data_IF_217905802712
#
_entry.id   IF_217905802712
#
_cell.length_a   1.000
_cell.length_b   1.000
_cell.length_c   1.000
_cell.angle_alpha   90.00
_cell.angle_beta   90.00
_cell.angle_gamma   90.00
#
_symmetry.space_group_name_H-M   'P 1'
#
loop_
_entity.id
_entity.type
_entity.pdbx_description
1 polymer ?
#
# COMPACT_ATOMS: atom_id res chain seq x y z
N UNK A 1 -41.89 35.10 -54.40
CA UNK A 1 -42.36 36.86 -54.55
C UNK A 1 -42.63 38.05 -53.19
N UNK A 2 -42.59 38.74 -53.32
CA UNK A 2 -42.57 39.65 -52.01
C UNK A 2 -42.26 39.13 -50.37
N UNK A 3 -41.05 39.75 -49.74
CA UNK A 3 -40.89 41.06 -49.64
C UNK A 3 -41.39 41.15 -47.96
N UNK A 4 -40.34 40.95 -46.93
CA UNK A 4 -39.70 42.11 -46.10
C UNK A 4 -40.40 42.51 -45.22
N UNK A 5 -40.05 43.29 -44.03
CA UNK A 5 -38.61 43.73 -43.28
C UNK A 5 -38.63 44.04 -41.82
N UNK A 6 -37.63 43.63 -41.02
CA UNK A 6 -36.95 44.32 -40.04
C UNK A 6 -37.66 45.45 -38.93
N UNK A 7 -37.77 45.74 -38.39
CA UNK A 7 -36.85 45.59 -36.90
C UNK A 7 -37.13 44.88 -35.07
N UNK A 8 -36.51 45.64 -34.08
CA UNK A 8 -35.60 44.61 -33.56
C UNK A 8 -35.30 45.58 -32.50
N UNK A 9 -34.73 45.20 -30.93
CA UNK A 9 -34.26 45.74 -29.53
C UNK A 9 -34.77 46.22 -29.12
N UNK A 10 -35.00 46.16 -27.40
CA UNK A 10 -34.09 45.40 -26.76
C UNK A 10 -34.48 45.21 -25.53
N UNK A 11 -34.12 43.50 -24.58
CA UNK A 11 -33.82 43.76 -23.44
C UNK A 11 -34.02 43.88 -22.12
N UNK A 12 -34.85 43.87 -21.06
CA UNK A 12 -34.74 42.56 -20.87
C UNK A 12 -35.70 42.32 -19.80
N UNK A 13 -35.79 40.69 -18.97
CA UNK A 13 -34.98 39.79 -17.90
C UNK A 13 -34.92 38.77 -17.76
N UNK A 14 -34.46 38.08 -17.08
CA UNK A 14 -33.85 36.54 -17.24
C UNK A 14 -34.97 36.52 -15.33
N UNK A 15 -35.06 34.83 -15.65
CA UNK A 15 -36.17 34.20 -14.80
C UNK A 15 -36.36 32.39 -15.01
N UNK A 16 -35.33 31.69 -15.61
CA UNK A 16 -35.61 30.10 -16.09
C UNK A 16 -34.73 29.44 -15.84
N UNK A 17 -35.37 28.48 -14.68
CA UNK A 17 -34.57 27.18 -14.81
C UNK A 17 -32.75 26.80 -14.77
N UNK A 18 -32.83 26.50 -13.69
CA UNK A 18 -31.08 25.31 -12.97
C UNK A 18 -31.03 24.61 -12.04
N UNK A 19 -31.53 23.30 -12.29
CA UNK A 19 -31.11 22.68 -10.82
C UNK A 19 -30.41 21.88 -11.34
N UNK A 20 -29.16 22.18 -10.73
CA UNK A 20 -27.69 21.53 -10.63
C UNK A 20 -28.06 20.20 -10.24
N UNK A 21 -27.86 19.77 -11.87
CA UNK A 21 -27.55 17.51 -11.58
C UNK A 21 -26.17 17.67 -11.06
N UNK A 22 -25.95 17.29 -10.17
CA UNK A 22 -24.83 17.07 -9.70
C UNK A 22 -24.61 14.88 -9.39
N UNK A 23 -25.22 14.75 -10.61
CA UNK A 23 -24.72 13.10 -10.56
C UNK A 23 -24.29 12.80 -11.55
N UNK A 24 -23.57 11.57 -11.60
CA UNK A 24 -22.34 11.17 -13.22
C UNK A 24 -21.44 11.75 -13.25
N UNK A 25 -20.53 12.03 -11.96
CA UNK A 25 -18.82 11.95 -12.45
C UNK A 25 -18.27 10.61 -11.70
N UNK A 26 -18.94 9.36 -12.58
CA UNK A 26 -18.54 8.26 -11.68
C UNK A 26 -17.20 7.16 -12.34
N UNK A 27 -16.38 8.21 -13.24
CA UNK A 27 -14.96 8.06 -13.45
C UNK A 27 -14.37 9.21 -14.00
N UNK A 28 -14.24 9.71 -12.80
CA UNK A 28 -12.42 10.80 -13.43
C UNK A 28 -11.41 9.97 -14.17
N UNK A 29 -11.20 9.63 -15.48
CA UNK A 29 -9.22 9.42 -15.51
C UNK A 29 -8.74 10.15 -14.78
N UNK A 30 -7.76 9.65 -14.48
CA UNK A 30 -6.97 10.43 -13.83
C UNK A 30 -5.81 10.96 -14.37
N UNK A 31 -5.70 12.33 -14.48
CA UNK A 31 -5.21 13.16 -15.07
C UNK A 31 -4.08 12.60 -16.01
N UNK A 32 -4.14 12.99 -17.55
CA UNK A 32 -3.29 12.61 -18.01
C UNK A 32 -1.48 13.02 -17.99
N UNK A 33 -1.45 14.38 -17.63
CA UNK A 33 -0.46 14.98 -17.15
C UNK A 33 -0.06 14.62 -15.69
N UNK A 34 -0.58 13.74 -15.14
CA UNK A 34 -0.02 12.79 -13.57
C UNK A 34 1.40 12.88 -14.15
N UNK A 35 2.11 12.50 -15.22
CA UNK A 35 3.61 11.99 -15.32
C UNK A 35 4.59 13.25 -16.14
N UNK A 36 4.88 13.96 -15.77
CA UNK A 36 6.28 14.62 -15.54
C UNK A 36 7.62 13.67 -15.50
N UNK A 37 7.71 12.77 -16.87
CA UNK A 37 8.67 11.64 -17.21
C UNK A 37 8.81 11.17 -18.60
N UNK A 38 9.52 12.05 -19.49
CA UNK A 38 10.02 11.43 -21.20
C UNK A 38 9.20 9.78 -21.23
N UNK A 39 8.12 9.68 -21.88
CA UNK A 39 8.03 8.21 -22.30
C UNK A 39 9.32 7.36 -22.44
N UNK A 40 9.86 8.13 -23.06
CA UNK A 40 11.27 7.04 -23.80
C UNK A 40 11.82 6.40 -22.28
N UNK A 41 12.02 7.26 -21.21
CA UNK A 41 13.27 7.15 -20.70
C UNK A 41 12.70 6.12 -19.44
N UNK A 42 11.34 5.39 -19.61
CA UNK A 42 11.33 4.33 -18.76
C UNK A 42 11.57 3.27 -19.33
N UNK A 43 11.43 3.31 -21.05
CA UNK A 43 11.57 2.01 -22.00
C UNK A 43 13.31 2.10 -22.60
N UNK A 44 14.53 2.47 -21.74
CA UNK A 44 15.84 2.55 -22.20
C UNK A 44 16.26 1.91 -20.97
N UNK A 45 16.98 0.42 -21.16
CA UNK A 45 18.18 -0.39 -20.99
C UNK A 45 18.97 -0.10 -20.30
N UNK A 46 19.75 0.32 -19.51
CA UNK A 46 20.55 1.27 -18.76
C UNK A 46 22.44 -0.57 -18.29
N UNK A 47 22.04 -0.61 -19.36
CA UNK A 47 23.28 -1.94 -18.81
C UNK A 47 24.45 -1.15 -17.77
N UNK A 48 24.81 -2.20 -16.59
CA UNK A 48 25.56 -2.30 -15.66
C UNK A 48 26.88 -2.50 -15.81
N UNK A 49 26.77 -4.11 -16.32
CA UNK A 49 27.32 -5.08 -16.42
C UNK A 49 28.08 -5.40 -18.03
N UNK A 50 28.86 -5.20 -18.64
CA UNK A 50 29.20 -6.26 -19.67
C UNK A 50 28.57 -7.78 -20.36
N UNK A 51 28.05 -7.54 -21.43
CA UNK A 51 27.89 -9.66 -21.63
C UNK A 51 29.06 -9.80 -21.23
N UNK A 52 30.29 -9.88 -21.68
CA UNK A 52 31.50 -10.27 -21.33
C UNK A 52 32.19 -10.29 -20.14
N UNK A 53 31.85 -9.42 -19.22
CA UNK A 53 32.06 -9.16 -17.65
C UNK A 53 31.35 -10.43 -17.25
N UNK A 54 29.79 -10.38 -17.27
CA UNK A 54 29.16 -11.67 -17.10
C UNK A 54 29.89 -12.84 -17.25
N UNK A 55 29.84 -13.22 -18.80
CA UNK A 55 30.33 -14.59 -18.96
C UNK A 55 31.60 -14.99 -17.81
N UNK A 56 32.42 -14.12 -18.14
CA UNK A 56 34.13 -13.99 -17.48
C UNK A 56 33.35 -14.76 -15.77
N UNK A 57 32.78 -13.89 -15.05
CA UNK A 57 31.94 -14.30 -13.88
C UNK A 57 31.86 -15.12 -13.60
N UNK A 58 30.84 -15.51 -14.56
CA UNK A 58 30.12 -17.37 -14.89
C UNK A 58 31.15 -18.44 -14.39
N UNK A 59 32.07 -17.96 -15.83
CA UNK A 59 33.45 -18.58 -16.10
C UNK A 59 34.23 -18.98 -14.82
N UNK A 60 34.90 -17.81 -14.30
CA UNK A 60 36.20 -17.89 -13.28
C UNK A 60 35.75 -18.21 -11.14
N UNK A 61 34.54 -16.96 -11.24
CA UNK A 61 34.42 -16.66 -10.19
C UNK A 61 32.97 -17.47 -9.74
N UNK A 62 31.75 -17.28 -10.02
CA UNK A 62 30.60 -17.61 -9.83
C UNK A 62 30.78 -19.03 -8.68
N UNK A 63 31.21 -20.21 -9.15
CA UNK A 63 32.06 -21.49 -8.36
C UNK A 63 32.08 -21.19 -6.51
N UNK A 64 32.98 -20.41 -6.49
CA UNK A 64 33.77 -20.24 -5.49
C UNK A 64 32.90 -19.14 -4.72
N UNK A 65 32.22 -18.35 -5.24
CA UNK A 65 31.19 -17.30 -4.81
C UNK A 65 30.18 -18.29 -4.35
N UNK A 66 29.30 -19.31 -5.21
CA UNK A 66 28.53 -20.34 -4.38
C UNK A 66 29.38 -20.94 -3.45
N UNK A 67 30.56 -21.56 -3.32
CA UNK A 67 31.18 -22.04 -2.05
C UNK A 67 31.28 -21.09 -1.31
N UNK A 68 31.69 -20.18 -1.02
CA UNK A 68 31.52 -18.84 0.21
C UNK A 68 30.12 -18.88 0.77
N UNK A 69 29.07 -18.59 -0.16
CA UNK A 69 27.78 -18.09 0.23
C UNK A 69 27.30 -18.97 1.18
N UNK A 70 27.62 -20.62 0.35
CA UNK A 70 26.59 -21.83 0.99
C UNK A 70 27.52 -22.44 2.34
N UNK A 71 29.08 -22.25 2.47
CA UNK A 71 29.88 -22.01 3.35
C UNK A 71 29.34 -21.03 4.68
N UNK A 72 29.04 -20.15 4.42
CA UNK A 72 28.42 -19.08 5.43
C UNK A 72 29.06 -18.48 6.10
N UNK A 73 30.38 -18.94 6.62
CA UNK A 73 32.14 -18.18 6.96
C UNK A 73 32.18 -17.35 6.46
N UNK A 74 32.76 -16.12 6.87
CA UNK A 74 33.90 -15.34 5.91
C UNK A 74 35.18 -15.70 6.82
N UNK A 75 36.24 -15.73 6.05
CA UNK A 75 37.40 -16.13 6.50
C UNK A 75 38.38 -14.95 5.99
N UNK A 76 38.14 -14.74 4.89
CA UNK A 76 39.39 -13.30 4.41
C UNK A 76 38.41 -11.70 4.44
N UNK A 77 39.41 -11.23 3.47
CA UNK A 77 38.95 -10.01 3.00
C UNK A 77 38.72 -10.40 1.31
N UNK A 78 39.45 -11.38 0.60
CA UNK A 78 38.85 -11.55 -0.66
C UNK A 78 37.30 -12.53 -0.47
N UNK A 79 37.56 -13.84 0.72
CA UNK A 79 35.87 -13.66 0.83
C UNK A 79 34.69 -12.59 0.63
N UNK A 80 35.26 -11.56 1.64
CA UNK A 80 34.36 -10.31 1.51
C UNK A 80 33.80 -9.73 -0.08
N UNK A 81 35.00 -9.53 -0.67
CA UNK A 81 34.78 -9.34 -2.17
C UNK A 81 34.19 -9.73 -2.71
N UNK A 82 34.48 -11.28 -3.04
CA UNK A 82 33.55 -12.25 -4.09
C UNK A 82 32.25 -12.31 -3.57
N UNK A 83 31.62 -12.25 -2.47
CA UNK A 83 30.07 -11.94 -1.73
C UNK A 83 29.84 -10.26 -2.89
N UNK A 84 30.72 -9.19 -2.24
CA UNK A 84 30.09 -7.86 -2.78
C UNK A 84 30.45 -8.46 -4.59
N UNK A 85 31.17 -8.71 -5.22
CA UNK A 85 31.35 -8.73 -6.66
C UNK A 85 30.13 -10.16 -7.11
N UNK A 86 29.56 -11.17 -6.43
CA UNK A 86 28.97 -12.13 -6.54
C UNK A 86 27.15 -10.98 -6.24
N UNK A 87 26.60 -9.56 -5.80
CA UNK A 87 26.03 -9.58 -5.69
C UNK A 87 25.86 -8.29 -6.43
N UNK A 88 26.70 -7.86 -7.42
CA UNK A 88 26.99 -6.85 -8.05
C UNK A 88 26.67 -7.55 -9.61
N UNK A 89 27.12 -9.04 -9.54
CA UNK A 89 26.48 -9.49 -11.04
C UNK A 89 25.81 -9.95 -10.81
N UNK A 90 25.12 -10.69 -10.32
CA UNK A 90 23.24 -11.19 -9.95
C UNK A 90 22.20 -9.53 -10.14
N UNK A 91 22.55 -8.53 -9.24
CA UNK A 91 21.78 -7.62 -9.60
C UNK A 91 21.70 -6.82 -10.79
N UNK A 92 23.30 -6.78 -11.79
CA UNK A 92 23.24 -6.12 -12.67
C UNK A 92 22.89 -6.91 -13.74
N UNK A 93 22.66 -7.96 -13.87
CA UNK A 93 22.37 -9.25 -14.65
C UNK A 93 21.03 -8.76 -15.11
N UNK A 94 20.39 -8.25 -14.33
CA UNK A 94 18.85 -7.88 -14.85
C UNK A 94 18.84 -6.51 -15.72
N UNK A 95 20.19 -5.66 -15.75
CA UNK A 95 20.33 -4.54 -16.68
C UNK A 95 20.31 -5.17 -18.43
N UNK A 96 21.01 -6.15 -18.51
CA UNK A 96 21.13 -7.06 -19.99
C UNK A 96 19.64 -6.96 -20.68
N UNK A 97 19.59 -6.78 -22.03
CA UNK A 97 18.05 -6.77 -22.21
C UNK A 97 18.23 -8.22 -23.38
N UNK A 98 19.31 -8.97 -23.51
CA UNK A 98 19.54 -10.28 -23.73
C UNK A 98 20.15 -10.93 -22.70
N UNK A 99 20.13 -12.31 -22.43
CA UNK A 99 20.90 -13.59 -21.70
C UNK A 99 22.39 -13.44 -21.99
N UNK A 100 23.58 -13.37 -21.19
CA UNK A 100 24.86 -13.05 -21.82
C UNK A 100 24.96 -15.04 -22.00
N UNK A 101 24.81 -15.76 -21.39
CA UNK A 101 24.69 -17.42 -22.00
C UNK A 101 24.60 -17.53 -23.04
N UNK A 102 23.20 -16.75 -23.25
CA UNK A 102 22.55 -17.15 -24.24
C UNK A 102 21.65 -16.11 -25.10
N UNK A 103 22.67 -15.12 -25.84
CA UNK A 103 22.19 -13.97 -26.71
C UNK A 103 21.02 -14.16 -27.49
N UNK A 104 20.52 -14.85 -27.91
CA UNK A 104 19.54 -15.23 -28.46
C UNK A 104 17.73 -15.44 -27.27
N UNK A 105 18.10 -15.22 -26.36
CA UNK A 105 16.89 -15.21 -25.81
C UNK A 105 16.93 -14.05 -24.71
N UNK A 106 15.93 -13.21 -24.31
CA UNK A 106 15.22 -12.01 -23.26
C UNK A 106 15.67 -12.60 -21.95
N UNK A 107 16.30 -11.21 -21.41
CA UNK A 107 16.66 -12.00 -20.01
C UNK A 107 15.55 -11.94 -19.38
N UNK A 108 15.52 -13.46 -18.66
CA UNK A 108 14.08 -13.88 -17.40
C UNK A 108 14.58 -13.26 -16.01
N UNK A 109 13.80 -11.81 -15.93
CA UNK A 109 14.10 -11.28 -14.77
C UNK A 109 13.39 -11.86 -13.82
N UNK A 110 12.62 -12.92 -13.62
CA UNK A 110 11.39 -13.40 -13.08
C UNK A 110 12.64 -15.01 -12.33
N UNK A 111 13.11 -15.53 -13.05
CA UNK A 111 14.64 -16.55 -12.69
C UNK A 111 15.50 -16.18 -12.69
N UNK A 112 16.20 -15.17 -12.69
CA UNK A 112 17.34 -14.68 -12.25
C UNK A 112 16.85 -13.82 -10.56
N UNK A 113 15.69 -13.34 -10.25
CA UNK A 113 15.31 -12.92 -8.72
C UNK A 113 15.31 -14.26 -8.28
N UNK A 114 14.18 -15.06 -8.59
CA UNK A 114 13.71 -16.71 -7.74
C UNK A 114 15.65 -17.21 -7.70
N UNK A 115 16.70 -17.13 -8.48
CA UNK A 115 18.07 -17.38 -8.26
C UNK A 115 18.76 -16.98 -6.79
N UNK A 116 18.53 -15.65 -7.12
CA UNK A 116 18.75 -15.22 -5.94
C UNK A 116 18.63 -15.31 -4.40
N UNK A 117 16.74 -15.48 -4.51
CA UNK A 117 16.38 -15.49 -3.22
C UNK A 117 16.68 -17.35 -3.12
N UNK A 118 16.63 -17.92 -3.90
CA UNK A 118 17.11 -19.39 -3.49
C UNK A 118 18.97 -19.60 -3.24
N UNK A 119 19.39 -18.59 -3.69
CA UNK A 119 20.79 -18.42 -3.10
C UNK A 119 20.97 -18.13 -2.03
N UNK A 120 20.11 -16.82 -1.42
CA UNK A 120 20.13 -16.65 -0.08
C UNK A 120 19.27 -17.36 1.01
N UNK A 121 18.63 -18.29 0.65
CA UNK A 121 17.59 -19.94 1.26
C UNK A 121 18.98 -21.21 1.66
N UNK A 122 20.04 -20.87 0.47
CA UNK A 122 20.78 -22.13 0.71
C UNK A 122 22.15 -21.34 1.62
N UNK A 123 22.32 -19.94 1.71
CA UNK A 123 23.56 -19.28 2.18
C UNK A 123 23.87 -19.94 3.69
N UNK A 124 24.83 -20.16 4.43
CA UNK A 124 24.52 -20.32 5.23
C UNK A 124 24.31 -21.55 6.10
N UNK A 125 23.26 -22.78 5.24
CA UNK A 125 22.27 -23.34 5.71
C UNK A 125 22.80 -24.88 6.22
N UNK A 126 23.87 -25.12 5.94
CA UNK A 126 25.14 -26.46 6.26
C UNK A 126 25.24 -26.09 7.74
N UNK A 127 26.51 -25.16 7.54
CA UNK A 127 27.08 -25.01 8.40
C UNK A 127 26.60 -24.51 9.77
N UNK A 128 25.23 -23.52 9.63
CA UNK A 128 24.74 -22.79 10.75
C UNK A 128 25.31 -21.47 11.21
N UNK A 129 26.43 -20.86 10.00
CA UNK A 129 27.04 -19.35 10.01
C UNK A 129 26.66 -19.00 9.00
N UNK A 130 26.06 -17.87 9.20
CA UNK A 130 24.85 -16.58 8.50
C UNK A 130 25.96 -15.53 7.98
N UNK A 131 27.16 -15.09 8.61
CA UNK A 131 27.67 -14.07 7.85
C UNK A 131 27.88 -13.76 6.40
N UNK A 132 27.90 -14.72 5.93
CA UNK A 132 28.14 -14.22 3.83
C UNK A 132 26.90 -14.16 3.55
N UNK A 133 25.51 -14.59 4.49
CA UNK A 133 24.17 -14.42 4.12
C UNK A 133 24.26 -12.97 4.07
N UNK A 134 24.45 -11.90 5.42
CA UNK A 134 24.12 -10.82 6.21
C UNK A 134 24.82 -9.68 5.22
N UNK A 135 25.91 -9.92 4.44
CA UNK A 135 26.96 -9.49 4.04
C UNK A 135 26.51 -9.80 2.35
N UNK A 136 26.04 -10.52 2.18
CA UNK A 136 25.51 -10.49 0.65
C UNK A 136 23.64 -9.98 0.48
N UNK A 137 23.16 -10.11 1.94
CA UNK A 137 21.53 -9.27 1.68
C UNK A 137 22.33 -7.96 1.55
N UNK A 138 23.04 -7.23 2.23
CA UNK A 138 23.67 -5.58 2.52
C UNK A 138 24.09 -5.41 1.52
N UNK A 139 24.91 -6.00 0.43
CA UNK A 139 25.73 -5.37 -0.91
C UNK A 139 24.51 -5.58 -2.18
N UNK A 140 23.40 -6.86 -1.80
CA UNK A 140 22.00 -6.75 -2.94
C UNK A 140 21.74 -5.90 -2.85
N UNK A 141 20.98 -5.06 -1.27
CA UNK A 141 19.77 -3.83 -1.14
C UNK A 141 20.65 -2.51 -1.61
N UNK A 142 22.05 -2.26 -1.48
CA UNK A 142 22.69 -1.77 -1.93
C UNK A 142 23.07 -1.93 -3.80
N UNK A 143 23.33 -2.78 -4.22
CA UNK A 143 23.19 -2.71 -5.58
C UNK A 143 21.83 -2.32 -6.22
N UNK A 144 21.17 -2.91 -5.47
CA UNK A 144 19.30 -2.99 -6.42
C UNK A 144 18.99 -1.19 -6.24
N UNK A 145 19.76 -0.35 -5.57
CA UNK A 145 19.56 1.03 -5.60
C UNK A 145 19.93 1.37 -7.72
N UNK A 146 20.63 0.71 -8.00
CA UNK A 146 21.56 1.14 -9.60
C UNK A 146 20.20 1.17 -10.08
N UNK A 147 19.60 0.12 -10.15
CA UNK A 147 18.65 -0.07 -10.84
C UNK A 147 16.96 0.77 -11.17
N UNK A 148 17.28 1.24 -10.20
CA UNK A 148 16.06 1.70 -9.71
C UNK A 148 15.69 3.50 -10.27
N UNK A 149 15.97 3.81 -11.65
CA UNK A 149 16.25 4.85 -13.05
C UNK A 149 16.62 4.19 -14.10
N UNK A 150 16.35 3.00 -13.72
CA UNK A 150 16.49 1.72 -14.95
C UNK A 150 15.42 1.41 -15.96
N UNK A 151 14.97 0.79 -17.01
CA UNK A 151 13.72 -0.03 -17.87
C UNK A 151 12.90 -0.14 -16.49
N UNK A 152 11.72 0.17 -16.52
CA UNK A 152 10.52 0.19 -16.07
C UNK A 152 10.64 -1.03 -15.52
N UNK A 153 10.46 -2.36 -16.55
CA UNK A 153 10.93 -3.81 -16.00
C UNK A 153 11.78 -4.34 -14.99
N UNK A 154 13.35 -3.36 -14.87
CA UNK A 154 14.07 -3.69 -14.59
C UNK A 154 14.21 -3.21 -12.77
N UNK A 155 13.42 -1.67 -12.83
CA UNK A 155 13.02 -0.71 -11.74
C UNK A 155 11.83 -1.91 -10.95
N UNK A 156 10.99 -2.31 -11.49
CA UNK A 156 10.25 -3.41 -10.96
C UNK A 156 10.64 -4.46 -10.60
N UNK A 157 11.62 -5.12 -11.24
CA UNK A 157 12.59 -6.31 -10.86
C UNK A 157 13.38 -6.51 -8.94
N UNK A 158 14.25 -4.89 -9.26
CA UNK A 158 14.77 -4.63 -8.22
C UNK A 158 13.80 -4.56 -6.94
N UNK A 159 12.34 -3.78 -7.25
CA UNK A 159 11.75 -3.24 -5.94
C UNK A 159 11.44 -5.02 -5.77
N UNK A 160 10.76 -5.49 -6.48
CA UNK A 160 10.17 -7.29 -6.52
C UNK A 160 11.28 -7.87 -5.08
N UNK A 161 12.69 -7.68 -5.52
CA UNK A 161 13.36 -8.70 -5.22
C UNK A 161 13.31 -8.05 -3.49
N UNK A 162 14.07 -6.49 -3.52
CA UNK A 162 13.94 -5.76 -2.27
C UNK A 162 12.66 -6.09 -1.41
N UNK A 163 11.93 -5.95 -1.64
CA UNK A 163 10.38 -6.25 -1.09
C UNK A 163 10.42 -7.84 -0.47
N UNK A 164 10.97 -8.98 -0.99
CA UNK A 164 11.09 -10.16 -0.83
C UNK A 164 12.69 -10.56 0.06
N UNK A 165 13.43 -10.05 0.21
CA UNK A 165 14.40 -10.31 0.62
C UNK A 165 14.16 -10.69 2.10
N UNK A 166 14.82 -11.69 2.73
CA UNK A 166 14.85 -12.27 4.12
C UNK A 166 16.26 -12.15 4.48
N UNK A 167 16.44 -11.76 6.24
CA UNK A 167 17.47 -12.20 7.26
C UNK A 167 17.20 -13.25 7.50
N UNK A 168 16.07 -14.13 7.88
CA UNK A 168 15.78 -15.51 8.04
C UNK A 168 14.74 -16.15 7.12
N UNK A 169 14.80 -17.18 6.63
CA UNK A 169 13.40 -18.07 5.86
C UNK A 169 12.75 -18.31 6.67
N UNK A 170 11.79 -18.79 6.20
CA UNK A 170 10.70 -20.03 6.41
C UNK A 170 11.24 -21.45 6.56
N UNK A 171 11.09 -22.10 7.95
CA UNK A 171 11.45 -23.67 8.60
C UNK A 171 10.45 -24.06 8.55
N UNK A 172 9.72 -25.13 8.16
CA UNK A 172 8.45 -25.62 8.62
C UNK A 172 8.26 -26.84 9.39
N UNK A 173 9.81 -27.07 9.10
CA UNK A 173 9.88 -28.79 10.40
C UNK A 173 10.36 -27.97 11.42
N UNK A 174 10.77 -26.87 11.80
CA UNK A 174 11.01 -25.79 12.90
C UNK A 174 9.99 -25.16 13.66
N UNK A 175 9.26 -24.94 12.71
CA UNK A 175 8.10 -23.88 12.59
C UNK A 175 8.49 -22.21 13.57
N UNK A 176 9.64 -21.82 12.44
CA UNK A 176 10.08 -20.81 12.67
C UNK A 176 9.55 -20.20 11.81
N UNK A 177 9.04 -18.89 12.02
CA UNK A 177 8.54 -17.80 11.08
C UNK A 177 9.89 -17.36 10.20
N UNK A 178 9.86 -16.65 9.05
CA UNK A 178 10.37 -16.14 8.19
C UNK A 178 10.56 -14.46 8.60
N UNK A 179 11.78 -13.46 8.34
CA UNK A 179 11.99 -12.69 9.36
C UNK A 179 12.48 -11.99 7.84
N UNK A 180 12.11 -10.73 7.68
CA UNK A 180 12.06 -10.09 6.57
C UNK A 180 13.19 -9.19 6.97
N UNK A 181 14.14 -9.03 5.91
CA UNK A 181 15.46 -8.01 5.71
C UNK A 181 14.72 -6.57 6.09
N UNK A 182 15.01 -6.12 7.25
CA UNK A 182 15.18 -4.72 7.80
C UNK A 182 15.22 -3.42 6.88
N UNK A 183 17.16 -3.90 6.22
CA UNK A 183 17.48 -2.83 5.98
C UNK A 183 17.55 -2.31 4.29
N UNK A 184 16.28 -3.32 3.91
CA UNK A 184 15.45 -2.66 2.60
C UNK A 184 14.89 -1.83 2.91
N UNK A 185 14.41 -1.49 4.17
CA UNK A 185 13.55 -0.59 3.96
C UNK A 185 14.10 0.77 3.28
N UNK A 186 15.08 1.50 3.70
CA UNK A 186 15.80 2.13 2.65
C UNK A 186 15.49 2.62 1.28
N UNK A 187 16.09 1.60 0.25
CA UNK A 187 15.65 1.85 -1.32
C UNK A 187 14.14 1.86 -1.28
N UNK A 188 13.48 0.88 -0.13
CA UNK A 188 11.60 0.60 -0.52
C UNK A 188 10.86 2.37 -0.18
N UNK A 189 11.52 3.38 0.58
CA UNK A 189 11.00 4.74 0.83
C UNK A 189 11.44 5.53 0.35
N UNK A 190 12.75 4.76 -0.36
CA UNK A 190 13.12 6.03 -1.68
C UNK A 190 12.27 6.07 -2.68
N UNK A 191 11.93 4.87 -3.01
CA UNK A 191 10.82 4.34 -3.81
C UNK A 191 8.96 4.79 -4.08
N UNK A 192 8.85 5.24 -2.87
CA UNK A 192 7.61 5.22 -2.46
C UNK A 192 7.43 6.68 -2.74
N UNK A 193 8.89 7.63 -2.18
CA UNK A 193 8.06 8.94 -2.42
C UNK A 193 9.23 9.86 -3.50
N UNK A 194 9.80 8.81 -4.66
CA UNK A 194 10.22 9.51 -5.13
C UNK A 194 8.90 9.27 -6.94
N UNK A 195 8.46 10.77 -7.48
CA UNK A 195 7.92 10.79 -8.12
C UNK A 195 7.80 10.25 -9.70
N UNK A 196 9.49 10.00 -9.75
CA UNK A 196 9.70 9.24 -11.23
C UNK A 196 9.11 7.88 -11.28
N UNK A 197 9.10 7.32 -9.99
CA UNK A 197 8.54 5.99 -10.24
C UNK A 197 7.16 5.71 -10.87
N UNK A 198 7.05 4.55 -11.46
CA UNK A 198 5.38 4.18 -11.79
C UNK A 198 4.67 3.73 -10.42
N UNK A 199 3.60 3.78 -10.69
CA UNK A 199 2.28 3.44 -9.13
C UNK A 199 2.57 1.84 -8.90
N UNK A 200 2.94 1.05 -9.93
CA UNK A 200 2.89 -0.35 -9.88
C UNK A 200 4.33 -0.82 -8.60
N UNK A 201 5.50 0.12 -9.42
CA UNK A 201 6.60 -0.26 -8.48
C UNK A 201 6.49 0.50 -7.30
N UNK A 202 5.83 1.45 -6.94
CA UNK A 202 5.45 2.37 -5.19
C UNK A 202 4.46 1.83 -4.83
N UNK A 203 3.87 0.60 -5.77
CA UNK A 203 3.02 -0.83 -4.93
C UNK A 203 3.66 -1.71 -4.09
N UNK A 204 4.44 -2.07 -5.05
CA UNK A 204 5.47 -3.09 -4.53
C UNK A 204 6.47 -2.56 -3.39
N UNK A 205 6.69 -1.12 -3.27
CA UNK A 205 7.56 -0.93 -2.24
C UNK A 205 6.48 -0.95 -1.05
N UNK A 206 5.45 -0.21 -1.20
CA UNK A 206 4.68 -0.20 -0.23
C UNK A 206 4.37 -1.39 0.72
N UNK A 207 3.67 -2.24 -0.36
CA UNK A 207 3.71 -3.81 0.32
C UNK A 207 4.91 -4.20 1.05
N UNK A 208 6.48 -3.81 0.44
CA UNK A 208 7.80 -4.37 0.94
C UNK A 208 7.74 -3.82 2.33
N UNK A 209 7.72 -2.53 2.42
CA UNK A 209 7.52 -1.68 3.68
C UNK A 209 6.41 -2.41 4.79
N UNK A 210 5.63 -2.34 4.27
CA UNK A 210 4.29 -2.98 5.23
C UNK A 210 5.00 -4.50 5.82
N UNK A 211 5.19 -5.70 4.81
CA UNK A 211 5.81 -6.68 5.40
C UNK A 211 7.26 -6.59 6.40
N UNK A 212 8.22 -5.31 5.83
CA UNK A 212 9.48 -5.25 6.91
C UNK A 212 8.90 -4.94 8.57
N UNK A 213 7.53 -3.72 8.12
CA UNK A 213 7.41 -3.92 9.51
C UNK A 213 6.02 -4.52 10.20
N UNK A 214 5.75 -5.65 9.45
CA UNK A 214 5.48 -6.80 10.36
C UNK A 214 6.26 -7.95 10.65
N UNK A 215 7.33 -8.58 9.77
CA UNK A 215 8.09 -9.63 10.31
C UNK A 215 9.36 -9.61 10.22
N UNK A 216 9.78 -8.51 9.70
CA UNK A 216 11.02 -8.28 9.86
C UNK A 216 11.44 -7.61 11.87
N UNK A 217 10.90 -7.77 12.53
CA UNK A 217 10.84 -7.67 13.93
C UNK A 217 11.87 -6.44 13.98
N UNK A 218 11.85 -5.28 13.49
CA UNK A 218 12.28 -3.88 13.06
C UNK A 218 11.85 -3.26 14.93
N UNK A 219 12.70 -2.34 15.05
CA UNK A 219 12.07 -1.40 16.38
C UNK A 219 11.01 -0.95 16.24
N UNK A 220 10.39 -0.34 17.34
CA UNK A 220 9.35 -0.05 17.14
C UNK A 220 9.16 1.95 16.72
N UNK A 221 10.14 2.46 16.88
CA UNK A 221 10.63 3.59 16.23
C UNK A 221 11.03 3.62 14.45
N UNK A 222 11.06 2.27 13.55
CA UNK A 222 11.32 2.17 12.26
C UNK A 222 9.89 1.51 12.17
N UNK A 223 9.07 1.05 12.73
CA UNK A 223 7.78 0.46 12.32
C UNK A 223 6.85 2.11 12.07
N UNK A 224 7.07 2.89 13.24
CA UNK A 224 6.10 4.19 13.41
C UNK A 224 6.72 5.05 12.22
N UNK A 225 8.03 5.27 11.76
CA UNK A 225 8.89 5.79 10.65
C UNK A 225 8.14 5.28 9.48
N UNK A 226 8.01 3.71 9.37
CA UNK A 226 7.05 3.18 8.22
C UNK A 226 5.79 3.48 8.24
N UNK A 227 4.95 3.49 8.81
CA UNK A 227 3.39 4.24 8.62
C UNK A 227 3.42 5.57 8.58
N UNK A 228 4.43 6.33 9.00
CA UNK A 228 4.44 7.63 8.51
C UNK A 228 4.27 7.84 7.14
N UNK A 229 5.55 7.42 6.16
CA UNK A 229 5.85 7.40 5.16
C UNK A 229 4.85 6.88 4.74
N UNK A 230 4.16 5.98 4.79
CA UNK A 230 2.96 5.04 4.08
C UNK A 230 1.70 6.14 3.75
N UNK A 231 1.44 6.68 5.42
CA UNK A 231 0.75 7.85 5.32
C UNK A 231 0.43 9.20 4.62
N UNK A 232 1.96 9.65 4.75
CA UNK A 232 2.23 10.92 3.54
C UNK A 232 1.42 10.88 2.57
N UNK A 233 2.16 9.17 1.23
CA UNK A 233 2.21 8.97 -0.05
C UNK A 233 0.52 8.50 0.18
N UNK A 234 -0.05 8.12 1.14
CA UNK A 234 -1.60 7.73 1.06
C UNK A 234 -2.53 9.58 1.30
N UNK A 235 -2.10 10.29 1.87
CA UNK A 235 -2.62 11.63 1.78
C UNK A 235 -2.65 12.53 0.72
N UNK A 236 -1.15 11.83 0.16
CA UNK A 236 -1.11 12.94 -1.02
C UNK A 236 -1.42 12.46 -2.23
N UNK A 237 -2.12 11.08 -2.17
CA UNK A 237 -2.51 10.21 -3.57
C UNK A 237 -4.43 10.04 -4.04
N UNK A 238 -5.06 11.06 -3.54
CA UNK A 238 -6.61 11.52 -3.09
C UNK A 238 -6.63 11.86 -5.25
N UNK A 239 -5.50 12.29 -5.80
CA UNK A 239 -6.35 12.37 -7.39
C UNK A 239 -5.67 10.63 -7.60
N UNK A 240 -4.84 9.94 -7.55
CA UNK A 240 -4.25 8.52 -7.96
C UNK A 240 -4.80 7.72 -8.03
N UNK A 241 -4.68 6.76 -8.85
CA UNK A 241 -5.50 5.59 -9.42
C UNK A 241 -6.29 4.81 -7.95
N UNK A 242 -7.38 4.05 -7.52
CA UNK A 242 -8.22 3.88 -6.76
C UNK A 242 -7.50 2.34 -6.35
N UNK A 243 -6.77 2.10 -7.28
CA UNK A 243 -6.36 0.61 -6.60
C UNK A 243 -5.02 1.12 -5.90
N UNK A 244 -3.98 1.80 -6.46
CA UNK A 244 -2.82 2.11 -5.21
C UNK A 244 -3.28 3.14 -4.06
N UNK A 245 -4.44 3.61 -4.03
CA UNK A 245 -4.74 3.86 -2.56
C UNK A 245 -5.27 3.09 -2.02
N UNK A 246 -5.94 1.96 -2.42
CA UNK A 246 -6.49 0.63 -1.80
C UNK A 246 -4.68 0.03 -1.51
N UNK A 247 -4.10 0.31 -2.03
CA UNK A 247 -2.89 -0.82 -1.47
C UNK A 247 -1.84 -0.47 -0.53
N UNK A 248 -2.22 0.93 -0.56
CA UNK A 248 -1.50 1.99 0.83
C UNK A 248 -2.29 1.74 2.04
N UNK A 249 -3.62 1.89 1.78
CA UNK A 249 -4.39 1.50 3.28
C UNK A 249 -4.16 0.39 3.69
N UNK A 250 -3.72 -0.74 2.60
CA UNK A 250 -3.88 -2.42 3.10
C UNK A 250 -2.49 -2.96 3.88
N UNK A 251 -1.40 -1.85 3.04
CA UNK A 251 0.07 -1.64 3.56
C UNK A 251 -0.31 -1.14 5.26
N UNK A 252 -1.01 -0.76 5.44
CA UNK A 252 -0.73 0.38 6.75
C UNK A 252 -2.14 -0.76 7.58
N UNK A 253 -2.90 -1.03 7.40
CA UNK A 253 -3.61 -2.09 7.75
C UNK A 253 -3.12 -3.40 8.36
N UNK A 254 -1.85 -4.04 7.84
CA UNK A 254 -1.01 -5.44 7.89
C UNK A 254 0.08 -5.19 8.63
N UNK A 255 0.40 -4.37 9.21
CA UNK A 255 1.78 -3.58 9.62
C UNK A 255 1.27 -4.09 11.09
N UNK A 256 0.18 -4.33 11.64
CA UNK A 256 -0.27 -4.50 13.06
C UNK A 256 0.24 -3.26 13.99
N UNK A 257 0.33 -2.19 13.61
CA UNK A 257 0.08 -1.02 14.40
C UNK A 257 -0.84 -0.03 14.51
N UNK A 258 -0.98 0.57 15.59
CA UNK A 258 -2.17 1.92 16.01
C UNK A 258 -1.52 3.41 15.78
N UNK A 259 -0.75 2.87 16.93
CA UNK A 259 -0.17 4.27 17.61
C UNK A 259 1.40 4.95 17.29
N UNK A 260 1.87 6.04 16.90
CA UNK A 260 3.13 6.52 17.13
C UNK A 260 4.07 6.65 18.42
N UNK A 261 4.89 6.86 18.36
CA UNK A 261 5.81 6.89 19.62
C UNK A 261 5.59 7.73 21.12
N UNK A 262 4.67 8.81 20.03
CA UNK A 262 3.99 9.67 21.52
C UNK A 262 2.51 9.28 21.88
N UNK A 263 2.10 8.25 21.60
CA UNK A 263 0.99 7.19 21.49
C UNK A 263 -0.54 8.12 20.96
N UNK A 264 -0.17 8.60 19.86
CA UNK A 264 -0.92 8.87 19.23
C UNK A 264 -1.61 8.36 18.12
N UNK A 265 -2.53 7.50 18.05
CA UNK A 265 -3.12 6.75 16.98
C UNK A 265 -3.32 7.18 15.57
N UNK A 266 -2.40 7.49 14.93
CA UNK A 266 -1.93 7.86 13.65
C UNK A 266 -2.34 7.33 12.67
N UNK A 267 -2.46 6.05 12.34
CA UNK A 267 -2.75 5.01 11.19
C UNK A 267 -4.21 4.95 11.57
N UNK A 268 -5.23 5.20 12.75
CA UNK A 268 -6.67 5.40 13.05
C UNK A 268 -7.57 6.22 12.54
N UNK A 269 -6.46 7.75 12.44
CA UNK A 269 -6.69 8.99 12.20
C UNK A 269 -6.53 9.09 11.06
N UNK A 270 -5.55 8.13 10.57
CA UNK A 270 -4.77 8.67 8.77
C UNK A 270 -6.71 7.30 7.80
N UNK A 271 -7.17 6.81 8.33
CA UNK A 271 -7.77 5.93 7.93
C UNK A 271 -9.16 6.21 7.75
N UNK A 272 -9.86 6.90 9.44
CA UNK A 272 -10.47 7.85 9.59
C UNK A 272 -10.40 8.88 8.39
N UNK A 273 -9.78 9.51 7.86
CA UNK A 273 -9.64 10.60 7.02
C UNK A 273 -9.86 10.10 5.67
N UNK A 274 -9.20 8.73 5.43
CA UNK A 274 -9.76 8.57 4.17
C UNK A 274 -10.97 8.59 3.68
N UNK A 275 -11.64 7.71 4.70
CA UNK A 275 -13.24 7.07 4.96
C UNK A 275 -14.14 8.26 4.65
N UNK A 276 -13.93 9.16 5.42
CA UNK A 276 -14.87 10.65 5.53
C UNK A 276 -13.98 11.25 3.97
N UNK A 277 -13.13 11.47 3.84
CA UNK A 277 -12.75 12.16 2.45
C UNK A 277 -13.78 12.08 1.12
N UNK A 278 -14.78 12.61 0.78
CA UNK A 278 -15.77 12.49 -0.36
C UNK A 278 -14.99 12.74 -1.87
N UNK A 279 -13.89 13.37 -1.79
CA UNK A 279 -12.66 13.44 -3.04
C UNK A 279 -12.61 11.56 -3.34
N UNK A 280 -12.25 10.83 -2.30
CA UNK A 280 -11.87 9.46 -2.86
C UNK A 280 -13.23 8.55 -3.56
N UNK A 281 -12.68 7.49 -4.24
CA UNK A 281 -14.07 6.76 -4.81
C UNK A 281 -14.73 5.48 -3.11
N UNK A 282 -15.66 5.44 -3.64
CA UNK A 282 -16.20 4.40 -2.48
C UNK A 282 -15.83 2.98 -2.20
N UNK A 283 -14.38 2.36 -3.29
CA UNK A 283 -13.71 1.46 -3.29
C UNK A 283 -12.84 1.96 -2.23
N UNK A 284 -11.94 3.31 -2.42
CA UNK A 284 -10.98 3.35 -1.46
C UNK A 284 -11.47 4.00 0.24
N UNK A 285 -12.57 4.14 0.30
CA UNK A 285 -13.39 4.43 1.49
C UNK A 285 -13.73 3.26 2.42
N UNK A 286 -14.43 2.88 1.48
CA UNK A 286 -14.54 1.40 2.27
C UNK A 286 -13.70 0.14 2.57
N UNK A 287 -12.73 0.10 2.07
CA UNK A 287 -11.26 -0.22 1.96
C UNK A 287 -10.26 0.33 3.53
N UNK A 288 -10.61 1.68 3.39
CA UNK A 288 -10.34 2.30 4.75
C UNK A 288 -11.13 1.75 6.01
N UNK A 289 -12.52 1.57 5.75
CA UNK A 289 -13.50 0.56 6.90
C UNK A 289 -12.89 -0.59 7.25
N UNK A 290 -12.92 -1.39 6.54
CA UNK A 290 -12.01 -2.49 6.23
C UNK A 290 -10.98 -2.27 7.37
N UNK A 291 -9.99 -2.17 6.84
CA UNK A 291 -8.78 -2.09 7.46
C UNK A 291 -8.26 -1.07 9.11
N UNK A 292 -9.67 -0.26 9.13
CA UNK A 292 -9.97 -0.01 10.78
C UNK A 292 -10.59 -1.25 11.79
N UNK A 293 -10.97 -2.16 10.95
CA UNK A 293 -11.39 -3.47 11.52
C UNK A 293 -10.13 -4.00 11.74
N UNK A 294 -9.28 -4.35 11.08
CA UNK A 294 -7.42 -5.23 11.01
C UNK A 294 -6.26 -4.96 11.79
N UNK A 295 -6.99 -3.06 12.48
CA UNK A 295 -5.76 -2.71 13.34
C UNK A 295 -6.25 -3.38 14.64
N UNK A 296 -4.99 -3.88 15.93
CA UNK A 296 -4.99 -3.70 17.46
C UNK A 296 -5.86 -3.17 17.91
N UNK A 297 -6.88 -2.55 17.66
CA UNK A 297 -7.39 -1.95 18.82
C UNK A 297 -7.36 -2.43 20.12
N UNK A 298 -6.83 -1.03 21.10
CA UNK A 298 -7.04 -1.28 22.51
C UNK A 298 -8.53 -0.63 23.00
N UNK A 299 -8.58 -0.98 24.11
CA UNK A 299 -9.86 -0.70 24.74
C UNK A 299 -9.99 1.23 25.25
N UNK A 300 -9.05 1.78 25.02
CA UNK A 300 -9.13 3.42 25.36
C UNK A 300 -9.12 3.82 23.52
N UNK A 301 -9.61 3.14 22.76
CA UNK A 301 -9.58 3.59 21.28
C UNK A 301 -11.10 3.70 20.98
N UNK A 302 -11.11 5.03 20.77
CA UNK A 302 -12.37 5.94 20.43
C UNK A 302 -13.37 4.98 19.09
N UNK A 303 -13.95 3.27 19.99
CA UNK A 303 -14.58 2.52 19.17
C UNK A 303 -16.15 3.66 18.92
N UNK A 304 -16.29 4.52 19.58
CA UNK A 304 -17.96 5.27 19.33
C UNK A 304 -17.59 5.92 17.77
N UNK A 305 -16.18 6.65 17.77
CA UNK A 305 -15.76 7.79 16.79
C UNK A 305 -15.93 6.87 15.54
N UNK A 306 -14.91 5.42 15.51
CA UNK A 306 -14.83 4.62 14.46
C UNK A 306 -16.20 4.31 14.16
N UNK A 307 -16.89 3.01 15.17
CA UNK A 307 -18.17 2.63 14.68
C UNK A 307 -19.21 3.51 14.31
N UNK A 308 -19.06 5.25 14.71
CA UNK A 308 -19.98 5.81 14.04
C UNK A 308 -19.84 6.45 12.67
N UNK A 309 -18.29 6.37 12.18
CA UNK A 309 -18.28 6.50 11.37
C UNK A 309 -18.19 5.90 10.22
N UNK A 310 -18.05 4.48 10.43
CA UNK A 310 -18.81 3.40 9.34
C UNK A 310 -20.06 3.30 9.11
N UNK A 311 -20.75 3.51 9.58
CA UNK A 311 -22.21 3.91 9.96
C UNK A 311 -22.47 4.36 8.99
N UNK A 312 -21.78 5.97 9.02
CA UNK A 312 -21.92 7.39 8.30
C UNK A 312 -21.65 7.34 6.75
N UNK A 313 -20.35 6.40 6.86
CA UNK A 313 -19.99 6.01 5.24
C UNK A 313 -21.25 4.96 4.74
N UNK A 314 -21.44 3.80 5.26
CA UNK A 314 -22.51 3.15 4.88
C UNK A 314 -23.82 3.58 4.38
N UNK A 315 -24.09 4.47 5.46
CA UNK A 315 -25.53 5.65 4.89
C UNK A 315 -25.73 6.10 3.71
N UNK A 316 -24.12 6.49 3.89
CA UNK A 316 -23.96 7.87 2.49
C UNK A 316 -23.83 6.68 1.15
N UNK A 317 -23.30 5.29 1.46
CA UNK A 317 -23.12 4.47 0.18
C UNK A 317 -24.40 4.04 -0.36
N UNK A 318 -25.10 3.66 0.42
CA UNK A 318 -26.69 3.43 0.93
C UNK A 318 -27.18 4.46 -0.77
N UNK A 319 -27.30 5.39 -0.08
CA UNK A 319 -27.85 6.75 -0.82
C UNK A 319 -27.13 6.90 -2.77
N UNK A 320 -25.87 6.69 -2.72
CA UNK A 320 -25.08 6.56 -3.93
C UNK A 320 -25.69 5.27 -4.64
N UNK A 321 -25.90 4.20 -4.14
CA UNK A 321 -26.35 3.05 -4.57
C UNK A 321 -27.42 3.03 -4.96
N UNK A 322 -28.69 3.32 -4.15
CA UNK A 322 -29.84 3.42 -4.73
C UNK A 322 -30.13 4.42 -5.93
N UNK A 323 -29.36 4.97 -6.38
CA UNK A 323 -28.82 5.80 -7.18
C UNK A 323 -28.65 5.43 -8.69
N UNK A 324 -27.62 4.25 -8.37
CA UNK A 324 -26.95 3.31 -9.34
C UNK A 324 -26.58 1.84 -9.08
N UNK A 325 -27.80 0.78 -8.69
CA UNK A 325 -27.62 -0.28 -7.74
C UNK A 325 -26.36 -1.16 -8.64
N UNK A 326 -26.53 -1.00 -10.04
CA UNK A 326 -25.79 -2.07 -10.99
C UNK A 326 -24.19 -1.79 -10.97
N UNK A 327 -23.31 -0.41 -10.66
CA UNK A 327 -22.59 -0.46 -10.68
C UNK A 327 -21.36 -2.00 -9.53
N UNK A 328 -20.46 -2.30 -10.38
CA UNK A 328 -19.69 -3.34 -10.12
C UNK A 328 -18.60 -3.48 -8.93
N UNK A 329 -18.51 -2.17 -8.63
CA UNK A 329 -18.36 -1.96 -7.56
C UNK A 329 -18.49 -2.46 -5.93
N UNK A 330 -20.23 -2.17 -6.06
CA UNK A 330 -21.16 -2.39 -5.13
C UNK A 330 -20.93 -3.36 -4.18
N UNK A 331 -20.81 -4.33 -4.29
CA UNK A 331 -20.61 -5.35 -3.45
C UNK A 331 -19.50 -6.06 -2.89
N UNK A 332 -18.54 -5.38 -3.44
CA UNK A 332 -16.97 -5.27 -2.94
C UNK A 332 -16.89 -3.97 -1.97
N UNK A 333 -17.41 -2.94 -1.75
CA UNK A 333 -17.42 -2.09 -1.09
C UNK A 333 -18.26 -2.22 0.17
N UNK A 334 -19.63 -3.06 0.10
CA UNK A 334 -20.31 -3.07 1.26
C UNK A 334 -19.97 -4.71 2.40
N UNK A 335 -19.59 -5.70 0.77
CA UNK A 335 -18.08 -6.49 2.36
C UNK A 335 -17.17 -6.03 2.70
N UNK A 336 -16.69 -5.03 2.19
CA UNK A 336 -15.54 -3.99 2.68
C UNK A 336 -15.96 -3.43 3.94
N UNK A 337 -17.27 -3.26 4.00
CA UNK A 337 -18.39 -2.76 5.54
C UNK A 337 -18.17 -3.68 6.49
N UNK A 338 -18.91 -4.85 5.61
CA UNK A 338 -18.62 -6.36 6.71
C UNK A 338 -17.43 -6.63 7.14
N UNK A 339 -16.40 -6.59 6.38
CA UNK A 339 -15.32 -6.95 6.65
C UNK A 339 -14.88 -6.38 8.14
N UNK A 340 -14.93 -4.58 8.30
CA UNK A 340 -14.75 -4.03 9.10
C UNK A 340 -15.42 -4.41 10.31
N UNK A 341 -16.29 -5.23 10.58
CA UNK A 341 -16.96 -6.04 11.88
C UNK A 341 -16.46 -7.22 12.29
N UNK A 342 -17.05 -8.06 10.95
CA UNK A 342 -16.48 -9.41 11.36
C UNK A 342 -15.42 -10.06 10.36
N UNK A 343 -14.29 -11.19 10.64
CA UNK A 343 -13.19 -11.42 9.77
C UNK A 343 -13.87 -11.72 8.41
N UNK A 344 -12.79 -12.21 7.49
CA UNK A 344 -13.25 -13.03 6.38
C UNK A 344 -13.47 -14.70 6.79
N UNK A 345 -12.33 -15.07 7.13
CA UNK A 345 -12.17 -16.56 7.91
C UNK A 345 -12.30 -16.59 9.27
N UNK A 346 -13.37 -17.40 10.20
CA UNK A 346 -13.54 -17.21 11.72
C UNK A 346 -12.58 -17.33 12.37
N UNK A 347 -11.41 -17.68 12.26
CA UNK A 347 -10.18 -17.91 12.45
C UNK A 347 -9.24 -16.50 12.86
N UNK A 348 -9.19 -15.83 11.57
CA UNK A 348 -8.40 -14.35 12.06
C UNK A 348 -9.28 -13.72 13.09
N UNK A 349 -8.37 -12.52 13.81
CA UNK A 349 -8.33 -11.89 14.75
C UNK A 349 -8.34 -10.44 14.46
N UNK A 350 -9.35 -10.61 13.42
CA UNK A 350 -10.03 -9.32 12.52
C UNK A 350 -11.21 -9.01 12.46
N UNK A 351 -11.53 -7.59 12.46
CA UNK A 351 -12.80 -7.21 12.63
C UNK A 351 -13.11 -6.81 14.07
N UNK A 352 -14.47 -5.22 14.47
CA UNK A 352 -14.19 -5.04 15.30
C UNK A 352 -14.77 -5.82 16.55
N UNK A 353 -15.20 -7.12 16.22
CA UNK A 353 -15.87 -8.48 17.00
C UNK A 353 -14.68 -9.03 17.72
N UNK A 354 -13.55 -8.95 16.58
CA UNK A 354 -12.40 -9.79 17.60
C UNK A 354 -11.40 -8.95 18.37
N UNK A 355 -11.82 -7.58 18.26
CA UNK A 355 -10.98 -6.54 18.81
C UNK A 355 -11.51 -6.21 20.49
N UNK A 356 -9.81 -5.75 21.07
CA UNK A 356 -10.57 -6.02 23.33
C UNK A 356 -10.96 -4.45 23.07
N UNK A 357 -12.33 -4.35 22.66
CA UNK A 357 -13.09 -3.06 22.95
C UNK A 357 -14.78 -3.41 23.22
N UNK A 358 -14.97 -2.00 23.54
CA UNK A 358 -17.01 -2.26 24.25
C UNK A 358 -17.40 -2.37 23.11
N UNK A 359 -17.50 -3.51 23.33
CA UNK A 359 -18.57 -4.63 22.18
C UNK A 359 -19.58 -4.22 22.24
N UNK A 360 -20.57 -3.56 23.61
CA UNK A 360 -21.96 -3.07 22.76
C UNK A 360 -22.32 -2.28 21.72
N UNK A 361 -20.96 -1.10 22.03
CA UNK A 361 -21.10 -0.40 20.86
C UNK A 361 -20.90 -0.92 19.43
N UNK A 362 -19.86 -1.80 19.09
CA UNK A 362 -20.01 -2.43 17.93
C UNK A 362 -20.96 -3.29 17.71
N UNK A 363 -21.85 -4.09 18.74
CA UNK A 363 -23.06 -4.56 18.30
C UNK A 363 -23.87 -3.64 17.45
N UNK A 364 -24.56 -2.36 18.33
CA UNK A 364 -25.27 -1.66 17.88
C UNK A 364 -25.35 -0.99 16.76
N UNK A 365 -23.54 -0.27 16.34
CA UNK A 365 -23.71 -0.14 15.09
C UNK A 365 -23.39 -1.50 13.79
N UNK A 366 -23.31 -2.38 14.17
CA UNK A 366 -23.58 -3.20 13.61
C UNK A 366 -24.66 -4.02 13.07
N UNK A 367 -25.60 -3.37 13.61
CA UNK A 367 -27.26 -3.86 13.52
C UNK A 367 -27.72 -2.67 12.51
N UNK A 368 -26.67 -1.72 12.63
CA UNK A 368 -27.09 -0.72 11.67
C UNK A 368 -26.84 -0.91 9.94
N UNK A 369 -25.74 -1.40 9.94
CA UNK A 369 -25.37 -1.59 8.66
C UNK A 369 -25.16 -3.34 7.96
N UNK A 370 -25.95 -3.97 8.73
CA UNK A 370 -25.72 -5.28 8.48
C UNK A 370 -27.02 -6.01 7.62
N UNK A 371 -28.26 -5.29 7.96
CA UNK A 371 -29.64 -5.20 7.24
C UNK A 371 -29.48 -4.81 5.86
N UNK A 372 -28.93 -3.72 5.28
CA UNK A 372 -28.66 -3.48 3.99
C UNK A 372 -27.27 -3.96 3.29
N UNK A 373 -26.34 -4.39 4.59
CA UNK A 373 -24.94 -5.51 3.39
C UNK A 373 -25.66 -6.91 2.84
N UNK A 374 -26.81 -7.14 4.31
CA UNK A 374 -26.90 -8.56 3.89
C UNK A 374 -28.17 -8.36 2.57
N UNK A 375 -29.02 -7.53 2.07
CA UNK A 375 -29.67 -7.41 0.81
C UNK A 375 -28.85 -7.66 -0.52
N UNK A 376 -27.77 -6.60 -0.44
CA UNK A 376 -27.12 -6.30 -1.35
C UNK A 376 -26.40 -7.55 -1.66
N UNK A 377 -25.33 -8.11 -0.86
CA UNK A 377 -24.61 -9.11 -1.23
C UNK A 377 -25.38 -10.45 -1.85
N UNK A 378 -26.86 -10.40 -1.33
CA UNK A 378 -27.26 -11.39 -2.19
C UNK A 378 -27.09 -11.66 -3.47
N UNK A 379 -27.12 -13.12 -4.37
CA UNK A 379 -27.29 -13.62 -5.43
C UNK A 379 -28.12 -12.94 -6.23
N UNK A 380 -27.96 -12.68 -7.55
CA UNK A 380 -29.32 -12.17 -8.60
C UNK A 380 -29.51 -10.73 -8.47
N UNK A 381 -31.06 -9.99 -8.41
CA UNK A 381 -31.11 -8.94 -8.52
C UNK A 381 -30.65 -8.05 -7.30
N UNK A 382 -29.98 -6.41 -7.87
CA UNK A 382 -29.83 -5.64 -6.77
C UNK A 382 -30.74 -5.34 -6.34
N UNK A 383 -31.38 -4.98 -5.19
CA UNK A 383 -32.52 -4.57 -4.55
C UNK A 383 -32.18 -3.08 -3.92
N UNK A 384 -32.97 -1.77 -4.12
CA UNK A 384 -33.02 -0.62 -3.63
C UNK A 384 -33.47 -1.03 -2.13
N UNK A 385 -32.66 -0.32 -0.87
CA UNK A 385 -32.69 -0.03 0.21
C UNK A 385 -34.18 0.42 0.90
N UNK A 386 -35.04 0.18 1.36
CA UNK A 386 -36.04 1.10 1.50
C UNK A 386 -35.96 2.36 2.66
N UNK A 387 -36.61 3.34 2.63
CA UNK A 387 -36.67 4.45 3.24
C UNK A 387 -36.53 4.42 4.74
N UNK A 388 -37.12 3.62 5.08
CA UNK A 388 -37.63 2.98 6.63
C UNK A 388 -35.70 2.28 6.89
N UNK A 389 -35.02 1.77 6.46
CA UNK A 389 -34.03 1.43 6.95
C UNK A 389 -32.72 2.35 6.77
N UNK A 390 -33.23 3.95 5.72
CA UNK A 390 -32.51 4.42 5.94
C UNK A 390 -32.70 5.50 7.02
N UNK A 391 -33.73 5.71 7.34
CA UNK A 391 -34.23 6.69 8.70
C UNK A 391 -33.76 5.93 10.25
N UNK A 392 -34.23 4.84 10.01
CA UNK A 392 -33.42 4.02 11.61
C UNK A 392 -32.05 4.37 11.32
N UNK A 393 -31.00 4.46 9.90
CA UNK A 393 -29.34 4.34 10.54
C UNK A 393 -29.48 6.10 10.70
N UNK A 394 -30.72 7.05 9.83
CA UNK A 394 -30.50 8.45 10.42
C UNK A 394 -30.38 9.17 11.78
N UNK A 395 -31.68 8.42 12.20
CA UNK A 395 -31.88 7.87 13.44
C UNK A 395 -30.73 7.54 14.80
N UNK A 396 -30.50 6.88 14.58
CA UNK A 396 -29.14 6.13 15.03
C UNK A 396 -28.12 7.26 15.03
N UNK A 397 -27.76 7.52 13.94
CA UNK A 397 -26.52 8.38 13.71
C UNK A 397 -26.58 10.10 14.72
N UNK A 398 -28.22 10.29 14.40
CA UNK A 398 -28.86 11.56 15.20
C UNK A 398 -28.66 11.50 16.75
N UNK A 399 -28.83 10.32 17.23
CA UNK A 399 -28.29 9.38 18.59
C UNK A 399 -27.10 9.19 19.07
N UNK A 400 -26.31 8.30 18.40
CA UNK A 400 -24.86 8.71 18.32
C UNK A 400 -23.22 9.10 17.83
N UNK A 401 -23.92 10.71 17.93
CA UNK A 401 -23.23 11.63 17.57
C UNK A 401 -21.45 11.86 18.47
N UNK A 402 -20.39 11.27 18.13
CA UNK A 402 -19.27 11.44 18.75
C UNK A 402 -18.98 12.95 19.49
N UNK A 403 -18.42 13.12 20.43
CA UNK A 403 -18.24 14.30 21.46
C UNK A 403 -17.44 15.65 19.95
N UNK A 404 -16.84 14.83 19.27
CA UNK A 404 -15.47 15.28 18.45
C UNK A 404 -15.50 14.24 17.15
N UNK A 405 -14.70 15.05 16.06
CA UNK A 405 -14.15 13.90 14.96
C UNK A 405 -12.71 13.66 14.91
N UNK A 406 -12.34 13.66 16.00
CA UNK A 406 -10.85 13.57 16.07
C UNK A 406 -10.25 12.51 17.20
N UNK A 407 -9.38 11.53 16.78
CA UNK A 407 -9.00 10.83 17.58
C UNK A 407 -8.08 10.72 18.53
N UNK A 408 -7.58 11.94 18.47
CA UNK A 408 -6.89 12.38 19.69
C UNK A 408 -7.33 14.14 19.51
N UNK A 409 -7.42 14.73 20.77
CA UNK A 409 -7.42 16.05 21.62
C UNK A 409 -6.16 16.74 20.28
N UNK A 410 -6.56 17.94 19.69
CA UNK A 410 -5.38 18.63 19.48
C UNK A 410 -4.65 19.51 20.66
N UNK A 411 -3.62 18.69 20.75
CA UNK A 411 -2.58 19.47 21.59
C UNK A 411 -2.04 20.80 20.88
N UNK A 412 -2.24 21.79 21.10
CA UNK A 412 -1.86 22.60 20.42
C UNK A 412 -0.14 22.80 20.20
N UNK A 413 0.35 23.17 18.96
CA UNK A 413 1.71 22.96 18.63
C UNK A 413 2.92 23.88 20.14
N UNK A 414 3.41 22.97 20.40
CA UNK A 414 3.96 23.36 21.54
C UNK A 414 5.01 24.77 21.08
N UNK A 415 4.68 25.65 21.81
CA UNK A 415 5.45 27.15 21.77
C UNK A 415 6.49 26.90 23.14
N UNK A 416 7.98 27.35 22.14
CA UNK A 416 9.01 26.85 22.18
C UNK A 416 9.93 25.81 21.80
N UNK A 417 9.80 25.96 20.05
CA UNK A 417 11.37 26.09 19.60
C UNK A 417 11.38 26.97 19.33
N UNK A 418 12.07 27.92 19.99
CA UNK A 418 12.86 28.97 19.20
C UNK A 418 14.12 28.10 18.76
N UNK A 419 14.39 28.36 17.74
CA UNK A 419 15.69 27.90 17.28
C UNK A 419 16.50 28.58 17.93
N UNK A 420 17.57 28.31 18.67
CA UNK A 420 18.54 28.64 18.67
C UNK A 420 19.59 28.53 17.71
N UNK A 421 19.49 29.88 16.85
CA UNK A 421 20.55 29.75 15.61
C UNK A 421 21.61 30.77 16.33
N UNK A 422 22.49 29.39 16.38
CA UNK A 422 23.85 29.31 16.58
C UNK A 422 24.97 30.08 15.76
N UNK A 423 25.37 31.16 16.31
CA UNK A 423 26.61 31.69 15.60
C UNK A 423 27.16 30.84 15.17
#
# INVERSE_FOLDING_TARGET
>A
MLTARVCRHSLLAVGLLLCSSSLLLGQQPADPNAQNADPNALNVYKELISPDEAVNFQKTKLRDFDKVLRGGKISSAEDKKLIAEGAKYHIYLMTLKQNPSKPENETDLNKLRANILRDINFSGKISGNFQARELYLEELTKRAQDLLDNHRLVRFSAVVLLSQLNLRDEDRQKKTEPVAYTLAYVPLVKVLNDKSQTTEVKIVAANGLARIGQTGNPTNQLRVKIAEEIIDELMQSVNEFSWYQRSLINALGSMGITDNLARQPIVTDALLKVMSNAKRTWEVRSTAAENLGKLPLKANADIKLITYSIVDLTRKMIQAYNGNPNAFFWKRCFWNVYLAFKPENAADNTGLFKQQVNQTVVNDAYKQVIKPISAILQPGVNPKINAETIKGMDDWLKKNLPKNFRVAPVQAKPQNQQVAEGK
#
